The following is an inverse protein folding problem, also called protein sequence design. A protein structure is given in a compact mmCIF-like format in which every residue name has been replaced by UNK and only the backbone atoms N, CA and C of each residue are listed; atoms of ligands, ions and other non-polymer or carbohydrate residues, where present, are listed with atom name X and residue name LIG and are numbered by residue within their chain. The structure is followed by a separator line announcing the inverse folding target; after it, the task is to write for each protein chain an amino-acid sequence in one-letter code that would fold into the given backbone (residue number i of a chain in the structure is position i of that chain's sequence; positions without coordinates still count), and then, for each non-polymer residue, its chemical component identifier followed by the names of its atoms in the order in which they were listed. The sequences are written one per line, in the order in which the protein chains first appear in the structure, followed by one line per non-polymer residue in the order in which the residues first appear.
data_IF_282449919665
#
_entry.id   IF_282449919665
#
_cell.length_a   1.000
_cell.length_b   1.000
_cell.length_c   1.000
_cell.angle_alpha   90.00
_cell.angle_beta   90.00
_cell.angle_gamma   90.00
#
_symmetry.space_group_name_H-M   'P 1'
#
loop_
_entity.id
_entity.type
_entity.pdbx_description
1 polymer ?
#
# COMPACT_ATOMS: atom_id res chain seq x y z
N UNK A 1 21.74 -4.38 7.23
CA UNK A 1 20.77 -3.24 7.18
C UNK A 1 19.61 -4.27 7.34
N UNK A 2 18.40 -4.11 8.27
CA UNK A 2 17.37 -5.16 8.26
C UNK A 2 16.39 -4.47 7.89
N UNK A 3 15.89 -3.34 7.67
CA UNK A 3 15.09 -2.80 7.60
C UNK A 3 14.84 -0.83 6.98
N UNK A 4 14.58 -0.79 6.20
CA UNK A 4 14.70 0.81 5.73
C UNK A 4 13.06 1.65 6.15
N UNK A 5 13.46 2.80 6.84
CA UNK A 5 12.14 3.48 6.81
C UNK A 5 11.98 4.53 6.51
N UNK A 6 11.05 5.09 5.35
CA UNK A 6 11.23 6.45 4.50
C UNK A 6 9.28 6.97 5.04
N UNK A 7 9.63 8.10 5.86
CA UNK A 7 8.62 9.13 6.20
C UNK A 7 8.48 9.96 5.27
N UNK A 8 6.55 10.07 4.55
CA UNK A 8 6.84 10.88 3.51
C UNK A 8 6.32 12.49 3.98
N UNK A 9 7.25 13.46 3.19
CA UNK A 9 6.48 14.64 3.87
C UNK A 9 4.93 14.70 3.11
N UNK A 10 4.16 16.06 3.40
CA UNK A 10 2.53 16.12 2.39
C UNK A 10 2.72 15.85 1.04
N UNK A 11 3.86 16.51 -0.05
CA UNK A 11 4.02 16.61 -1.17
C UNK A 11 4.22 15.26 -1.84
N UNK A 12 5.14 14.30 -1.05
CA UNK A 12 5.64 12.91 -1.00
C UNK A 12 4.12 11.91 -0.64
N UNK A 13 3.45 12.09 -0.59
CA UNK A 13 2.46 11.41 -0.01
C UNK A 13 1.35 11.14 -1.38
N UNK A 14 1.04 9.81 -1.43
CA UNK A 14 0.86 9.21 -3.09
C UNK A 14 -0.70 8.51 -2.70
N UNK A 15 -1.54 8.37 -3.47
CA UNK A 15 -2.31 7.44 -3.09
C UNK A 15 -2.99 5.59 -3.38
N UNK A 16 -3.09 4.92 -2.94
CA UNK A 16 -2.96 3.59 -3.53
C UNK A 16 -4.80 2.94 -3.24
N UNK A 17 -4.94 2.31 -4.09
CA UNK A 17 -6.57 1.51 -4.38
C UNK A 17 -6.21 0.61 -3.25
N UNK A 18 -6.58 0.13 -2.54
CA UNK A 18 -6.80 -1.70 -1.91
C UNK A 18 -7.28 -2.49 -3.56
N UNK A 19 -6.58 -2.95 -3.83
CA UNK A 19 -7.81 -4.36 -5.01
C UNK A 19 -8.58 -4.97 -4.06
N UNK A 20 -8.68 -5.28 -3.26
CA UNK A 20 -10.07 -6.09 -2.48
C UNK A 20 -11.06 -5.42 -1.57
N UNK A 21 -10.84 -4.00 -2.14
CA UNK A 21 -11.94 -3.05 -1.49
C UNK A 21 -11.95 -1.75 -2.19
N UNK A 22 -12.92 -0.96 -2.07
CA UNK A 22 -13.35 0.56 -2.37
C UNK A 22 -12.73 1.56 -1.76
N UNK A 23 -12.03 1.27 -0.99
CA UNK A 23 -11.31 2.09 0.03
C UNK A 23 -10.15 2.47 -0.55
N UNK A 24 -9.45 4.01 -0.72
CA UNK A 24 -8.27 4.84 -0.85
C UNK A 24 -7.20 5.12 0.38
N UNK A 25 -6.04 4.67 -0.03
CA UNK A 25 -5.18 4.48 1.08
C UNK A 25 -3.94 6.24 0.74
N UNK A 26 -4.16 6.86 1.70
CA UNK A 26 -3.15 8.12 1.82
C UNK A 26 -2.05 7.51 2.43
N UNK A 27 -1.23 7.22 1.51
CA UNK A 27 0.35 6.91 2.37
C UNK A 27 1.00 7.59 2.85
N UNK A 28 1.71 7.66 3.61
CA UNK A 28 2.49 8.27 4.74
C UNK A 28 3.86 7.71 5.26
N UNK A 29 3.89 6.69 4.61
CA UNK A 29 5.29 5.88 5.05
C UNK A 29 5.18 4.65 4.23
N UNK A 30 6.98 4.66 3.87
CA UNK A 30 7.00 3.46 2.67
C UNK A 30 8.45 2.80 3.96
N UNK A 31 8.21 1.34 3.97
CA UNK A 31 9.27 0.65 5.27
C UNK A 31 9.47 -0.32 3.88
N UNK A 32 10.64 -0.47 3.66
CA UNK A 32 11.07 -1.84 2.65
C UNK A 32 11.96 -2.84 3.72
N UNK A 33 11.43 -3.79 3.62
CA UNK A 33 11.90 -5.19 4.07
C UNK A 33 12.84 -6.29 3.31
N UNK A 34 14.04 -5.92 3.18
CA UNK A 34 14.56 -6.79 1.91
C UNK A 34 14.61 -7.87 3.09
N UNK A 35 14.63 -8.84 4.03
CA UNK A 35 14.67 -9.90 4.53
C UNK A 35 13.42 -10.69 4.13
N UNK A 36 12.30 -10.30 4.42
CA UNK A 36 11.01 -10.54 3.96
C UNK A 36 10.76 -10.61 2.45
N UNK A 37 11.06 -10.11 0.90
CA UNK A 37 10.81 -9.31 0.09
C UNK A 37 9.48 -8.65 0.16
N UNK A 38 9.52 -7.71 1.06
CA UNK A 38 8.16 -7.00 1.08
C UNK A 38 8.43 -5.27 1.30
N UNK A 39 7.35 -4.75 0.51
CA UNK A 39 7.47 -3.48 0.50
C UNK A 39 6.17 -3.20 1.80
N UNK A 40 6.26 -2.37 2.94
CA UNK A 40 4.61 -2.17 3.38
C UNK A 40 4.47 -0.39 3.25
N UNK A 41 3.31 -0.13 3.30
CA UNK A 41 2.63 1.04 3.13
C UNK A 41 1.98 1.69 4.10
N UNK A 42 2.33 2.13 4.80
CA UNK A 42 1.15 3.17 5.75
C UNK A 42 0.54 3.79 5.78
N UNK A 43 -0.01 4.09 5.99
CA UNK A 43 -1.32 5.53 6.06
C UNK A 43 -2.64 5.53 6.28
N UNK A 44 -3.20 6.35 5.93
CA UNK A 44 -4.88 6.05 6.13
C UNK A 44 -5.33 5.92 4.80
N UNK A 45 -6.74 4.75 5.21
CA UNK A 45 -7.51 4.60 4.86
C UNK A 45 -8.48 5.59 4.48
N UNK A 46 -9.71 5.26 3.94
CA UNK A 46 -11.04 6.14 3.90
C UNK A 46 -12.11 5.06 2.51
N UNK A 47 -13.26 5.33 3.54
CA UNK A 47 -14.16 4.86 2.68
C UNK A 47 -14.85 6.12 1.49
N UNK A 48 -14.96 5.22 0.42
CA UNK A 48 -15.60 6.65 -0.82
C UNK A 48 -17.09 6.18 -0.93
N UNK A 49 -17.75 7.11 -0.18
CA UNK A 49 -18.81 7.37 -0.36
C UNK A 49 -19.50 8.02 -1.39
N UNK A 50 -19.91 7.14 -2.51
CA UNK A 50 -20.39 7.76 -3.95
C UNK A 50 -21.43 8.49 -3.84
N UNK A 51 -22.48 8.57 -3.08
CA UNK A 51 -23.83 8.95 -2.83
C UNK A 51 -23.74 10.45 -2.50
N UNK A 52 -22.77 10.55 -1.39
CA UNK A 52 -22.65 11.53 -0.99
C UNK A 52 -21.34 12.64 -1.59
N UNK A 53 -20.35 12.19 -2.51
CA UNK A 53 -19.02 12.28 -2.71
C UNK A 53 -17.95 12.77 -1.22
N UNK A 54 -18.14 12.24 -0.81
CA UNK A 54 -17.49 12.16 0.74
C UNK A 54 -16.50 11.21 1.38
N UNK A 55 -15.47 11.90 1.62
CA UNK A 55 -14.69 10.75 2.40
C UNK A 55 -15.19 10.41 3.75
N UNK A 56 -15.14 8.95 4.05
CA UNK A 56 -15.56 8.78 5.90
C UNK A 56 -14.62 7.76 6.11
N UNK A 57 -14.76 7.51 7.53
CA UNK A 57 -13.95 6.16 8.64
C UNK A 57 -12.36 6.65 8.16
N UNK A 58 -11.94 7.19 8.77
CA UNK A 58 -10.57 7.19 8.66
C UNK A 58 -9.89 6.47 9.59
N UNK A 59 -9.23 5.14 9.17
CA UNK A 59 -8.46 4.45 9.75
C UNK A 59 -7.05 3.95 9.46
N UNK A 60 -6.08 3.96 10.26
CA UNK A 60 -4.48 3.67 9.99
C UNK A 60 -4.50 2.02 9.24
N UNK A 61 -4.18 1.91 8.67
CA UNK A 61 -4.03 0.65 7.39
C UNK A 61 -2.33 0.85 6.88
N UNK A 62 -2.05 -0.66 6.97
CA UNK A 62 -0.96 -1.34 6.75
C UNK A 62 -1.04 -2.18 4.93
N UNK A 63 -0.69 -1.67 4.38
CA UNK A 63 -0.74 -2.58 2.87
C UNK A 63 0.72 -3.36 2.56
N UNK A 64 0.75 -5.01 2.32
CA UNK A 64 1.86 -5.41 2.43
C UNK A 64 1.98 -5.97 0.92
N UNK A 65 3.31 -5.40 -0.04
CA UNK A 65 3.40 -5.82 -1.22
C UNK A 65 4.71 -6.99 -1.42
N UNK A 66 4.71 -7.92 -1.69
CA UNK A 66 5.21 -9.05 -2.00
C UNK A 66 6.10 -8.93 -3.21
N UNK A 67 7.54 -8.57 -3.19
CA UNK A 67 8.16 -8.59 -3.72
C UNK A 67 9.32 -9.81 -4.48
N UNK A 68 8.88 -10.79 -4.13
CA UNK A 68 9.48 -11.82 -4.58
C UNK A 68 8.35 -12.64 -6.00
N UNK A 69 9.61 -12.43 -6.81
CA UNK A 69 9.21 -12.77 -8.00
C UNK A 69 9.20 -14.30 -8.33
N UNK A 70 7.72 -14.71 -8.57
CA UNK A 70 6.89 -15.71 -8.98
C UNK A 70 8.08 -15.76 -10.55
N UNK A 71 8.47 -17.08 -10.46
CA UNK A 71 9.07 -17.63 -11.66
C UNK A 71 8.27 -18.65 -12.36
N UNK A 72 7.00 -17.32 -13.28
CA UNK A 72 5.99 -18.35 -13.98
C UNK A 72 6.94 -19.41 -15.24
N UNK A 73 7.55 -20.45 -14.56
CA UNK A 73 7.78 -21.01 -16.32
C UNK A 73 6.35 -22.25 -16.80
N UNK A 74 6.04 -20.83 -17.75
CA UNK A 74 4.74 -21.68 -18.53
C UNK A 74 5.52 -22.73 -19.12
N UNK A 75 4.93 -24.06 -18.72
CA UNK A 75 5.46 -25.11 -19.82
C UNK A 75 4.57 -24.40 -21.20
N UNK A 76 5.45 -24.47 -21.71
CA UNK A 76 5.58 -23.90 -23.39
C UNK A 76 5.37 -25.77 -24.01
N UNK A 77 4.23 -26.01 -23.90
CA UNK A 77 3.92 -27.20 -25.22
C UNK A 77 3.10 -26.89 -26.42
#
# INVERSE_FOLDING_TARGET
MTEVEVILNKEQRFLIEDPDSVAVIIVDKVTILPVANQVVYSGYSFDVNYEKMEFTNRRKVQMVMNTKLETFFGEDD
#
